data_IF_784195234895
#
_entry.id   IF_784195234895
#
_cell.length_a   1.000
_cell.length_b   1.000
_cell.length_c   1.000
_cell.angle_alpha   90.00
_cell.angle_beta   90.00
_cell.angle_gamma   90.00
#
_symmetry.space_group_name_H-M   'P 1'
#
loop_
_entity.id
_entity.type
_entity.pdbx_description
1 polymer ?
#
# COMPACT_ATOMS: atom_id res chain seq x y z
N UNK A 1 -7.83 -31.19 2.90
CA UNK A 1 -6.25 -31.22 3.54
C UNK A 1 -5.96 -29.76 3.56
N UNK A 2 -5.72 -29.38 4.75
CA UNK A 2 -4.98 -28.17 5.15
C UNK A 2 -3.39 -27.62 4.70
N UNK A 3 -3.29 -27.56 3.44
CA UNK A 3 -1.97 -27.11 3.04
C UNK A 3 -0.73 -26.69 3.89
N UNK A 4 0.05 -26.99 4.50
CA UNK A 4 1.23 -26.61 5.34
C UNK A 4 2.09 -25.42 4.01
N UNK A 5 1.58 -24.19 4.87
CA UNK A 5 2.12 -23.28 4.48
C UNK A 5 3.91 -22.52 5.48
N UNK A 6 4.66 -22.55 4.26
CA UNK A 6 6.51 -22.49 5.00
C UNK A 6 6.74 -21.16 4.25
N UNK A 7 7.50 -20.40 5.37
CA UNK A 7 8.49 -19.48 4.62
C UNK A 7 9.59 -20.24 3.63
N UNK A 8 9.72 -19.01 2.66
CA UNK A 8 11.21 -20.28 1.92
C UNK A 8 12.35 -20.06 2.34
N UNK A 9 12.75 -19.00 3.55
CA UNK A 9 13.69 -19.06 4.43
C UNK A 9 14.29 -20.53 5.32
N UNK A 10 13.28 -21.27 5.11
CA UNK A 10 13.35 -22.87 5.51
C UNK A 10 13.76 -23.52 4.27
N UNK A 11 13.47 -23.56 3.38
CA UNK A 11 13.27 -24.47 2.13
C UNK A 11 14.84 -25.21 1.94
N UNK A 12 16.09 -25.00 2.00
CA UNK A 12 17.22 -25.56 2.31
C UNK A 12 17.06 -26.38 3.52
N UNK A 13 16.87 -25.92 4.29
CA UNK A 13 16.57 -26.63 5.81
C UNK A 13 15.68 -27.92 5.68
N UNK A 14 14.72 -27.85 5.13
CA UNK A 14 13.63 -28.68 5.17
C UNK A 14 14.39 -29.94 4.24
N UNK A 15 14.63 -29.48 2.82
CA UNK A 15 15.18 -30.02 1.81
C UNK A 15 15.80 -31.03 2.51
N UNK A 16 17.07 -30.52 3.19
CA UNK A 16 18.32 -31.69 4.09
C UNK A 16 17.82 -32.69 5.20
N UNK A 17 16.57 -31.66 6.00
CA UNK A 17 16.15 -32.74 6.76
C UNK A 17 15.22 -33.76 6.14
N UNK A 18 14.46 -33.52 4.90
CA UNK A 18 13.96 -34.82 4.04
C UNK A 18 14.83 -35.73 4.02
N UNK A 19 15.78 -34.93 3.20
CA UNK A 19 16.43 -36.40 2.22
C UNK A 19 17.10 -36.80 3.44
N UNK A 20 17.82 -36.19 4.54
CA UNK A 20 18.63 -37.44 5.19
C UNK A 20 17.50 -37.95 6.13
N UNK A 21 16.61 -37.80 6.46
CA UNK A 21 16.16 -38.70 6.94
C UNK A 21 15.06 -40.05 5.94
N UNK A 22 14.97 -40.01 4.95
CA UNK A 22 14.88 -40.88 4.07
C UNK A 22 16.09 -41.75 4.04
N UNK A 23 17.28 -41.34 3.67
CA UNK A 23 18.26 -41.68 3.22
C UNK A 23 19.10 -42.82 4.52
N UNK A 24 18.48 -42.16 5.74
CA UNK A 24 18.58 -42.99 7.13
C UNK A 24 17.64 -43.95 7.35
N UNK A 25 16.27 -43.81 6.51
CA UNK A 25 15.10 -45.18 6.73
C UNK A 25 15.64 -46.22 5.86
N UNK A 26 16.00 -45.54 4.84
CA UNK A 26 16.09 -46.71 3.88
C UNK A 26 17.85 -47.54 4.43
N UNK A 27 18.38 -46.93 4.78
CA UNK A 27 19.71 -47.75 5.68
C UNK A 27 19.22 -48.59 6.59
N UNK A 28 18.52 -48.07 7.57
CA UNK A 28 17.93 -48.95 8.51
C UNK A 28 16.98 -50.20 7.97
N UNK A 29 16.20 -49.77 6.66
CA UNK A 29 15.89 -51.30 5.98
C UNK A 29 16.71 -51.93 5.59
N UNK A 30 17.90 -51.57 5.32
CA UNK A 30 18.39 -52.41 4.70
C UNK A 30 19.53 -53.45 5.70
N UNK A 31 19.62 -52.66 6.77
CA UNK A 31 20.22 -53.70 8.25
C UNK A 31 19.41 -54.20 8.97
N UNK A 32 17.74 -53.99 8.75
CA UNK A 32 16.93 -54.80 9.95
C UNK A 32 15.87 -55.62 8.96
N UNK A 33 16.22 -55.56 7.32
CA UNK A 33 14.95 -56.62 6.49
C UNK A 33 16.19 -57.52 5.65
N UNK A 34 15.39 -58.46 5.46
CA UNK A 34 15.88 -59.48 4.04
C UNK A 34 15.83 -58.52 2.82
N UNK A 35 16.80 -58.75 1.92
CA UNK A 35 16.98 -58.03 0.66
C UNK A 35 15.69 -58.19 -0.15
N UNK A 36 14.98 -59.05 -0.27
CA UNK A 36 13.82 -59.33 -1.17
C UNK A 36 12.56 -58.31 -0.47
N UNK A 37 12.68 -57.86 0.92
CA UNK A 37 11.59 -56.66 1.42
C UNK A 37 11.94 -55.59 1.34
N UNK A 38 13.14 -55.50 1.62
CA UNK A 38 13.95 -54.13 2.00
C UNK A 38 13.87 -53.18 0.48
N UNK A 39 14.22 -54.02 -0.60
CA UNK A 39 13.97 -52.96 -2.28
C UNK A 39 13.05 -52.64 -2.17
N UNK A 40 11.69 -53.22 -2.36
CA UNK A 40 10.26 -52.70 -2.12
C UNK A 40 10.03 -51.53 -1.01
N UNK A 41 10.25 -51.52 -0.26
CA UNK A 41 9.89 -50.85 1.62
C UNK A 41 11.13 -49.09 0.84
N UNK A 42 12.09 -49.46 0.17
CA UNK A 42 13.08 -48.61 0.28
C UNK A 42 11.94 -47.64 -0.81
N UNK A 43 11.61 -48.30 -2.26
CA UNK A 43 10.86 -48.19 -3.06
C UNK A 43 9.57 -47.13 -2.48
N UNK A 44 8.98 -47.39 -1.94
CA UNK A 44 7.96 -47.14 -1.55
C UNK A 44 7.74 -45.99 -0.17
N UNK A 45 9.36 -45.68 0.26
CA UNK A 45 10.08 -44.34 1.35
C UNK A 45 10.15 -43.23 0.02
N UNK A 46 10.62 -43.94 -0.58
CA UNK A 46 11.25 -42.90 -1.90
C UNK A 46 10.01 -42.10 -2.50
N UNK A 47 8.84 -42.75 -2.78
CA UNK A 47 7.51 -42.76 -3.36
C UNK A 47 6.95 -41.67 -2.43
N UNK A 48 6.57 -42.10 -1.14
CA UNK A 48 6.00 -41.15 0.06
C UNK A 48 6.53 -39.85 0.19
N UNK A 49 7.94 -39.95 0.10
CA UNK A 49 9.03 -38.46 -0.07
C UNK A 49 8.85 -37.75 -1.22
N UNK A 50 8.93 -38.24 -2.52
CA UNK A 50 7.82 -37.34 -3.31
C UNK A 50 6.63 -37.24 -3.13
N UNK A 51 5.69 -37.77 -2.75
CA UNK A 51 4.34 -37.43 -2.56
C UNK A 51 4.24 -36.13 -1.41
N UNK A 52 5.30 -36.38 -0.28
CA UNK A 52 5.57 -34.96 0.58
C UNK A 52 5.84 -33.89 0.03
N UNK A 53 6.23 -33.72 -1.14
CA UNK A 53 7.02 -32.60 -1.92
C UNK A 53 6.36 -31.70 -2.20
N UNK A 54 4.77 -31.99 -1.90
CA UNK A 54 3.38 -30.80 -2.60
C UNK A 54 3.85 -29.95 -1.00
N UNK A 55 5.28 -29.31 -0.51
CA UNK A 55 4.82 -28.22 0.52
C UNK A 55 4.86 -26.89 -0.31
N UNK A 56 3.58 -25.71 -0.27
CA UNK A 56 3.71 -24.50 -0.27
C UNK A 56 4.52 -23.94 0.57
N UNK A 57 5.52 -23.07 -0.61
CA UNK A 57 6.62 -22.47 0.28
C UNK A 57 5.82 -20.40 -0.32
N UNK A 58 5.82 -19.92 1.04
CA UNK A 58 5.16 -18.46 0.83
C UNK A 58 6.25 -17.84 1.24
N UNK A 59 6.07 -16.69 -0.13
CA UNK A 59 6.98 -15.23 0.01
C UNK A 59 6.52 -14.30 0.45
N UNK A 60 6.86 -13.93 1.47
CA UNK A 60 6.41 -12.67 2.06
C UNK A 60 6.99 -11.14 1.42
N UNK A 61 6.52 -9.87 1.22
CA UNK A 61 7.42 -9.13 0.80
C UNK A 61 7.45 -7.82 1.81
N UNK A 62 8.50 -7.16 1.75
CA UNK A 62 8.35 -6.11 3.02
C UNK A 62 8.44 -4.76 2.02
N UNK A 63 7.77 -3.78 2.14
CA UNK A 63 7.40 -2.42 1.61
C UNK A 63 7.82 -1.43 2.28
N UNK A 64 9.11 -0.89 2.85
CA UNK A 64 8.59 0.12 3.31
C UNK A 64 8.65 1.64 2.53
N UNK A 65 7.82 2.15 2.76
CA UNK A 65 7.53 3.39 2.20
C UNK A 65 8.55 4.26 2.87
N UNK A 66 8.88 5.39 1.58
CA UNK A 66 9.65 6.58 2.40
C UNK A 66 8.60 7.35 4.37
N UNK A 67 9.53 7.78 4.75
CA UNK A 67 8.97 8.37 5.77
C UNK A 67 9.26 9.97 5.79
N UNK A 68 8.64 10.89 6.17
CA UNK A 68 8.62 12.28 6.57
C UNK A 68 9.82 12.44 7.59
N UNK A 69 11.15 13.77 7.37
CA UNK A 69 11.96 13.28 8.30
C UNK A 69 11.33 14.51 9.58
N UNK A 70 10.58 15.57 9.04
CA UNK A 70 9.80 16.22 10.06
C UNK A 70 8.14 16.23 10.52
N UNK A 71 8.23 15.34 10.91
CA UNK A 71 6.51 15.71 11.72
C UNK A 71 6.47 15.52 13.64
N UNK A 72 4.96 17.07 13.61
CA UNK A 72 4.81 16.55 14.63
C UNK A 72 3.07 16.55 14.08
N UNK A 73 2.65 15.72 15.10
CA UNK A 73 1.12 15.70 14.95
C UNK A 73 0.60 17.34 15.12
N UNK A 74 -0.69 17.38 14.12
CA UNK A 74 -1.34 18.87 14.07
C UNK A 74 -0.38 20.03 13.28
N UNK A 75 0.59 19.69 12.19
CA UNK A 75 1.32 20.53 11.47
C UNK A 75 0.06 21.17 10.09
N UNK A 76 -0.36 20.19 9.87
CA UNK A 76 -1.57 20.69 8.57
C UNK A 76 -2.61 21.27 9.48
N UNK A 77 -2.77 22.60 8.85
CA UNK A 77 -4.25 23.70 8.97
C UNK A 77 -5.72 23.07 8.51
N UNK A 78 -5.56 23.07 7.22
CA UNK A 78 -7.06 22.90 6.70
C UNK A 78 -6.11 22.34 5.21
N UNK A 79 -7.60 21.79 4.40
CA UNK A 79 -7.15 21.57 2.87
C UNK A 79 -7.77 22.83 2.37
N UNK A 80 -7.03 23.06 1.30
CA UNK A 80 -7.42 24.11 0.24
C UNK A 80 -7.61 23.69 -1.18
N UNK A 81 -9.02 24.16 -1.83
CA UNK A 81 -9.48 23.74 -2.23
C UNK A 81 -9.84 24.91 -3.57
N UNK A 82 -9.67 24.95 -5.23
CA UNK A 82 -9.73 26.00 -5.63
C UNK A 82 -9.05 25.63 -7.25
N UNK A 83 -9.18 27.13 -7.87
CA UNK A 83 -8.79 27.13 -9.18
C UNK A 83 -7.41 28.04 -9.38
N UNK A 84 -6.65 27.81 -9.75
CA UNK A 84 -5.09 28.84 -10.28
C UNK A 84 -4.67 28.08 -11.26
N UNK A 85 -3.57 28.91 -11.76
CA UNK A 85 -3.10 29.15 -13.24
C UNK A 85 -1.29 27.92 -13.06
N UNK A 86 -1.72 27.05 -13.47
CA UNK A 86 -0.07 26.07 -13.62
C UNK A 86 0.68 25.72 -15.05
N UNK A 87 1.52 26.26 -15.01
CA UNK A 87 1.80 26.69 -16.95
C UNK A 87 1.32 27.36 -17.57
N UNK A 88 0.38 28.27 -17.56
CA UNK A 88 -0.63 29.07 -18.37
C UNK A 88 -2.04 28.16 -18.58
N UNK A 89 -2.13 27.50 -17.49
CA UNK A 89 -3.78 26.44 -17.68
C UNK A 89 -4.15 27.08 -16.17
N UNK A 90 -5.44 27.83 -16.34
CA UNK A 90 -5.99 27.10 -15.21
C UNK A 90 -6.56 25.67 -14.82
N UNK A 91 -6.41 25.47 -13.36
CA UNK A 91 -6.86 23.93 -13.32
C UNK A 91 -7.19 24.04 -11.77
N UNK A 92 -7.87 22.90 -11.26
CA UNK A 92 -8.73 23.08 -9.99
C UNK A 92 -7.55 22.37 -8.99
N UNK A 93 -7.36 23.01 -8.76
CA UNK A 93 -6.05 22.34 -7.49
C UNK A 93 -6.93 21.79 -6.10
N UNK A 94 -6.03 20.71 -5.27
CA UNK A 94 -6.51 20.28 -3.66
C UNK A 94 -4.99 20.43 -3.31
N UNK A 95 -4.94 20.17 -1.57
CA UNK A 95 -3.95 20.32 -1.22
C UNK A 95 -3.97 20.97 0.36
N UNK A 96 -3.11 20.43 0.91
CA UNK A 96 -2.75 20.39 2.31
C UNK A 96 -1.94 21.64 2.29
N UNK A 97 -2.53 22.46 3.83
CA UNK A 97 -1.80 23.44 4.18
C UNK A 97 -0.84 23.61 5.57
N UNK A 98 0.42 23.78 5.77
CA UNK A 98 0.71 23.74 6.54
C UNK A 98 1.19 25.04 7.42
N UNK A 99 1.34 24.85 8.77
CA UNK A 99 1.91 26.69 9.19
C UNK A 99 3.35 27.02 8.61
N UNK A 100 4.18 26.01 8.74
CA UNK A 100 5.59 26.59 7.28
C UNK A 100 5.60 25.94 6.37
N UNK A 101 6.84 26.80 5.47
CA UNK A 101 7.29 26.51 4.46
C UNK A 101 7.80 25.33 4.18
N UNK A 102 8.67 25.01 4.92
CA UNK A 102 9.54 23.64 5.47
C UNK A 102 8.83 22.74 5.91
N UNK A 103 7.67 22.77 6.50
CA UNK A 103 6.74 21.49 6.33
C UNK A 103 5.92 21.28 5.29
N UNK A 104 5.37 22.26 4.49
CA UNK A 104 5.13 22.03 3.25
C UNK A 104 6.16 21.30 2.45
N UNK A 105 7.02 21.93 2.05
CA UNK A 105 7.80 21.45 0.93
C UNK A 105 8.17 19.90 1.13
N UNK A 106 8.23 19.92 2.54
CA UNK A 106 8.82 18.53 2.80
C UNK A 106 7.86 17.41 2.50
N UNK A 107 6.21 17.94 3.00
CA UNK A 107 5.42 17.34 2.93
C UNK A 107 5.08 16.94 1.65
N UNK A 108 5.36 17.69 0.42
CA UNK A 108 5.72 17.92 -0.82
C UNK A 108 6.42 16.59 -1.20
N UNK A 109 8.07 16.91 -1.18
CA UNK A 109 9.00 15.73 -1.53
C UNK A 109 8.16 14.68 -1.61
N UNK A 110 7.63 14.06 -0.20
CA UNK A 110 6.90 12.72 0.59
C UNK A 110 6.31 12.41 -0.16
N UNK A 111 5.05 13.14 -1.02
CA UNK A 111 3.87 13.03 -1.75
C UNK A 111 4.64 12.75 -3.16
N UNK A 112 5.31 12.96 -3.71
CA UNK A 112 6.49 13.06 -4.95
C UNK A 112 6.95 11.64 -4.69
N UNK A 113 7.90 11.66 -3.94
CA UNK A 113 8.72 10.28 -3.86
C UNK A 113 7.79 9.20 -4.13
N UNK A 114 6.40 9.39 -3.04
CA UNK A 114 4.96 7.79 -2.98
C UNK A 114 4.83 7.86 -4.88
N UNK A 115 5.09 8.91 -5.37
CA UNK A 115 4.76 8.93 -7.01
C UNK A 115 5.99 8.28 -7.82
N UNK A 116 7.15 8.27 -7.25
CA UNK A 116 8.44 7.81 -7.62
C UNK A 116 9.22 8.65 -8.23
N UNK A 117 8.71 9.79 -7.41
CA UNK A 117 9.89 11.21 -8.27
C UNK A 117 8.95 11.89 -9.41
N UNK A 118 7.61 11.73 -9.78
CA UNK A 118 7.15 12.09 -10.88
C UNK A 118 6.12 13.25 -10.62
N UNK A 119 6.18 13.99 -11.77
CA UNK A 119 4.76 15.25 -11.25
C UNK A 119 3.70 14.70 -11.96
N UNK A 120 3.35 13.67 -12.61
CA UNK A 120 2.34 13.19 -13.31
C UNK A 120 2.03 11.45 -12.90
N UNK A 121 0.42 11.46 -11.96
CA UNK A 121 0.45 10.54 -10.96
C UNK A 121 -1.08 10.00 -12.20
N UNK A 122 -0.32 9.18 -13.54
CA UNK A 122 -1.99 8.40 -14.36
C UNK A 122 -2.26 7.38 -13.67
N UNK A 123 -0.76 6.33 -13.15
CA UNK A 123 -0.74 5.31 -12.26
C UNK A 123 -1.50 5.25 -11.33
N UNK A 124 -2.10 6.54 -10.66
CA UNK A 124 -2.69 6.53 -9.44
C UNK A 124 -2.02 5.94 -8.20
N UNK A 125 -1.19 6.31 -7.89
CA UNK A 125 0.15 6.01 -6.91
C UNK A 125 0.24 6.44 -5.62
N UNK A 126 -0.84 7.38 -5.61
CA UNK A 126 -1.14 8.56 -4.25
C UNK A 126 -2.86 8.22 -4.69
N UNK A 127 -3.33 7.88 -3.35
CA UNK A 127 -4.62 8.04 -3.08
C UNK A 127 -4.88 9.30 -2.49
N UNK A 128 -6.28 10.14 -3.32
CA UNK A 128 -6.31 11.80 -2.79
C UNK A 128 -8.62 10.89 -2.36
N UNK A 129 -8.95 10.67 -1.40
CA UNK A 129 -10.29 10.63 -1.05
C UNK A 129 -10.83 11.41 -0.28
N UNK A 130 -11.94 11.94 -0.58
CA UNK A 130 -12.92 13.02 0.80
C UNK A 130 -14.21 11.48 1.10
N UNK A 131 -14.18 11.89 2.65
CA UNK A 131 -15.29 10.90 3.08
C UNK A 131 -15.95 12.28 3.33
N UNK A 132 -17.14 12.43 3.00
CA UNK A 132 -18.07 13.24 3.69
C UNK A 132 -18.94 12.07 4.82
N UNK A 133 -18.63 13.39 5.92
CA UNK A 133 -19.77 12.29 7.09
C UNK A 133 -21.30 12.73 7.15
N UNK A 134 -21.16 13.63 6.41
CA UNK A 134 -22.80 14.75 6.56
C UNK A 134 -22.09 15.66 5.40
N UNK A 135 -23.40 16.81 5.33
CA UNK A 135 -23.28 17.74 4.20
C UNK A 135 -21.91 18.97 4.40
N UNK A 136 -21.67 18.70 5.84
CA UNK A 136 -20.49 20.10 6.03
C UNK A 136 -19.38 19.49 6.87
N UNK A 137 -19.16 18.37 7.11
CA UNK A 137 -18.61 17.47 7.66
C UNK A 137 -17.53 16.06 6.89
N UNK A 138 -16.62 16.43 6.58
CA UNK A 138 -15.39 15.69 5.54
C UNK A 138 -14.01 15.22 6.23
N UNK A 139 -13.85 13.96 5.84
CA UNK A 139 -12.55 13.72 6.17
C UNK A 139 -11.62 13.53 5.02
N UNK A 140 -10.65 14.42 5.07
CA UNK A 140 -9.61 14.34 3.65
C UNK A 140 -8.70 13.32 4.01
N UNK A 141 -8.17 12.21 3.21
CA UNK A 141 -7.15 11.04 3.28
C UNK A 141 -6.36 11.50 2.15
N UNK A 142 -5.18 10.97 2.54
CA UNK A 142 -3.94 11.35 1.62
C UNK A 142 -3.49 10.16 1.95
N UNK A 143 -2.95 8.84 1.43
CA UNK A 143 -2.12 7.94 1.41
C UNK A 143 -1.79 7.19 0.08
N UNK A 144 -0.59 6.37 0.41
CA UNK A 144 -0.42 5.80 -1.12
C UNK A 144 -1.27 4.55 -1.56
N UNK A 145 -1.33 4.32 -2.79
CA UNK A 145 -2.13 3.30 -3.20
C UNK A 145 -1.55 1.62 -3.12
N UNK A 146 -1.99 1.13 -2.25
CA UNK A 146 -1.57 -0.23 -1.77
C UNK A 146 -1.52 -1.00 -3.19
N UNK A 147 -2.22 -1.33 -3.57
CA UNK A 147 -1.98 -1.80 -5.39
C UNK A 147 -1.33 -1.09 -6.18
N UNK A 148 -0.47 -0.50 -5.88
CA UNK A 148 1.05 0.27 -7.45
C UNK A 148 1.50 -0.77 -8.03
N UNK A 149 1.14 -0.29 -9.41
CA UNK A 149 1.88 -1.19 -10.06
C UNK A 149 3.42 -1.43 -9.36
N UNK A 150 4.49 -0.71 -8.81
CA UNK A 150 5.84 -1.36 -8.16
C UNK A 150 5.74 -2.34 -7.58
N UNK A 151 4.44 -2.73 -6.49
CA UNK A 151 4.38 -3.59 -5.75
C UNK A 151 4.40 -4.98 -7.02
N UNK A 152 3.26 -4.68 -7.78
CA UNK A 152 2.72 -5.66 -8.53
C UNK A 152 4.05 -6.15 -9.56
N UNK A 153 4.90 -5.23 -9.94
CA UNK A 153 6.30 -5.28 -10.90
C UNK A 153 7.37 -6.37 -9.77
N UNK A 154 7.52 -5.78 -8.67
CA UNK A 154 8.15 -6.52 -8.33
C UNK A 154 7.64 -7.99 -7.38
N UNK A 155 6.46 -8.55 -7.46
CA UNK A 155 5.76 -9.32 -7.71
C UNK A 155 6.04 -10.50 -8.79
N UNK A 156 6.19 -9.66 -9.94
CA UNK A 156 6.21 -10.06 -11.29
C UNK A 156 7.54 -11.01 -11.42
N UNK A 157 8.30 -9.97 -11.22
CA UNK A 157 9.76 -10.12 -11.29
C UNK A 157 10.27 -11.27 -11.03
N UNK A 158 9.39 -11.10 -9.31
CA UNK A 158 9.54 -12.41 -8.87
C UNK A 158 9.12 -13.94 -8.58
N UNK A 159 8.42 -14.11 -10.05
CA UNK A 159 7.53 -15.00 -10.20
C UNK A 159 8.32 -15.18 -11.57
N UNK A 160 9.01 -14.28 -12.05
CA UNK A 160 9.86 -14.79 -13.46
C UNK A 160 11.08 -15.44 -13.07
N UNK A 161 12.01 -14.71 -11.53
CA UNK A 161 13.41 -14.99 -11.34
C UNK A 161 13.38 -16.79 -10.56
N UNK A 162 11.72 -16.92 -9.87
CA UNK A 162 11.80 -18.42 -9.35
C UNK A 162 11.07 -19.17 -9.86
N UNK A 163 11.33 -19.43 -11.27
CA UNK A 163 11.09 -19.79 -11.98
C UNK A 163 9.29 -20.60 -12.50
N UNK A 164 8.19 -20.28 -13.34
CA UNK A 164 7.15 -21.02 -13.46
C UNK A 164 6.62 -22.37 -12.30
N UNK A 165 7.21 -22.71 -11.64
CA UNK A 165 7.16 -23.76 -10.75
C UNK A 165 5.99 -24.11 -10.00
N UNK A 166 5.22 -24.85 -10.78
CA UNK A 166 3.54 -25.30 -10.02
C UNK A 166 3.76 -25.32 -8.51
N UNK A 167 4.69 -25.73 -8.11
CA UNK A 167 4.89 -25.85 -6.31
C UNK A 167 4.71 -24.90 -5.50
N UNK A 168 5.41 -23.49 -6.05
CA UNK A 168 4.99 -22.65 -4.95
C UNK A 168 4.04 -21.54 -5.13
N UNK A 169 2.80 -21.68 -4.85
CA UNK A 169 2.43 -20.80 -4.23
C UNK A 169 2.67 -19.33 -3.70
N UNK A 170 2.93 -18.26 -4.57
CA UNK A 170 3.74 -17.06 -4.33
C UNK A 170 2.39 -16.06 -3.20
N UNK A 171 2.20 -16.64 -2.00
CA UNK A 171 1.31 -15.72 -1.36
C UNK A 171 1.98 -14.42 -0.87
N UNK A 172 1.89 -13.57 -1.72
CA UNK A 172 2.66 -12.31 -1.25
C UNK A 172 1.85 -11.55 -0.06
N UNK A 173 2.67 -11.24 1.09
CA UNK A 173 1.89 -10.67 2.07
C UNK A 173 2.51 -8.97 1.67
N UNK A 174 2.04 -8.29 1.47
CA UNK A 174 2.92 -6.96 1.44
C UNK A 174 2.47 -6.35 2.83
N UNK A 175 3.60 -5.75 3.44
CA UNK A 175 3.68 -5.00 4.80
C UNK A 175 3.73 -3.77 4.26
N UNK A 176 3.10 -2.92 4.18
CA UNK A 176 3.81 -1.54 4.12
C UNK A 176 2.93 -0.31 5.72
N UNK A 177 4.38 0.09 5.55
CA UNK A 177 3.59 1.28 6.55
C UNK A 177 3.66 2.23 6.04
N UNK A 178 2.02 2.67 5.73
CA UNK A 178 1.83 3.83 5.18
C UNK A 178 1.22 4.90 6.31
N UNK A 179 1.87 5.75 6.02
CA UNK A 179 0.96 6.99 6.67
C UNK A 179 0.21 7.41 6.12
N UNK A 180 -1.34 7.63 7.17
CA UNK A 180 -1.98 8.03 6.59
C UNK A 180 -2.11 9.46 6.85
N UNK A 181 -2.85 10.75 5.88
CA UNK A 181 -3.07 11.64 6.82
C UNK A 181 -4.50 11.98 6.67
N UNK A 182 -5.55 11.17 7.63
CA UNK A 182 -7.02 11.96 7.78
C UNK A 182 -6.71 13.07 8.41
N UNK A 183 -7.40 14.18 7.88
CA UNK A 183 -7.70 15.13 8.49
C UNK A 183 -9.07 15.39 8.74
N UNK A 184 -9.76 15.96 9.76
CA UNK A 184 -10.81 16.04 9.57
C UNK A 184 -11.63 17.94 9.50
N UNK A 185 -12.21 18.64 8.64
CA UNK A 185 -12.71 19.26 8.70
C UNK A 185 -13.99 19.71 8.62
N UNK A 186 -14.38 20.64 9.07
CA UNK A 186 -15.96 21.33 8.80
C UNK A 186 -16.16 22.13 7.81
N UNK A 187 -16.46 22.46 6.86
CA UNK A 187 -16.78 23.23 5.30
C UNK A 187 -18.22 23.82 5.61
N UNK A 188 -18.18 25.24 5.21
CA UNK A 188 -19.17 25.79 4.98
C UNK A 188 -19.38 25.26 3.63
N UNK A 189 -21.56 24.83 3.28
CA UNK A 189 -21.70 24.32 1.94
C UNK A 189 -21.67 23.54 1.25
N UNK A 190 -21.44 23.54 -0.17
CA UNK A 190 -21.44 22.73 -1.09
C UNK A 190 -20.38 22.16 -1.54
N UNK A 191 -19.33 21.80 -0.62
CA UNK A 191 -18.12 21.17 -1.44
C UNK A 191 -18.53 20.18 -2.36
N UNK A 192 -18.87 19.04 -1.62
CA UNK A 192 -19.33 18.27 -2.28
C UNK A 192 -19.82 18.05 -3.74
N UNK A 193 -20.13 18.77 -3.73
CA UNK A 193 -20.45 19.49 -5.19
C UNK A 193 -19.76 20.37 -5.71
N UNK A 194 -18.93 20.92 -5.75
CA UNK A 194 -17.87 21.73 -6.43
C UNK A 194 -17.13 20.64 -6.33
N UNK A 195 -16.64 19.42 -5.57
CA UNK A 195 -15.62 18.45 -5.99
C UNK A 195 -16.16 17.79 -6.83
N UNK A 196 -17.32 17.43 -7.15
CA UNK A 196 -18.22 16.53 -7.86
C UNK A 196 -18.31 17.36 -9.59
N UNK A 197 -19.02 18.68 -9.43
CA UNK A 197 -19.48 19.05 -10.87
C UNK A 197 -18.25 19.81 -11.34
N UNK A 198 -17.43 20.86 -10.81
CA UNK A 198 -16.23 21.68 -10.60
C UNK A 198 -15.21 20.89 -10.99
N UNK A 199 -14.46 20.48 -10.48
CA UNK A 199 -13.13 20.02 -9.94
C UNK A 199 -12.78 18.26 -10.25
N UNK A 200 -13.78 17.57 -10.48
CA UNK A 200 -13.54 16.30 -10.68
C UNK A 200 -14.02 16.13 -12.86
N UNK A 201 -14.52 16.91 -13.34
CA UNK A 201 -14.53 17.12 -14.61
C UNK A 201 -13.62 17.73 -15.54
N UNK A 202 -12.60 18.35 -14.67
CA UNK A 202 -11.94 19.38 -14.99
C UNK A 202 -10.26 18.60 -14.68
N UNK A 203 -10.21 17.23 -14.91
CA UNK A 203 -8.93 16.37 -14.97
C UNK A 203 -7.89 17.06 -15.90
N UNK A 204 -6.70 16.97 -15.61
CA UNK A 204 -6.06 16.49 -14.43
C UNK A 204 -5.88 17.50 -13.34
N UNK A 205 -6.11 16.91 -11.80
CA UNK A 205 -6.44 18.38 -10.95
C UNK A 205 -4.83 18.86 -10.69
N UNK A 206 -4.43 19.55 -10.08
CA UNK A 206 -3.29 20.12 -9.60
C UNK A 206 -3.46 19.29 -8.03
N UNK A 207 -2.40 18.47 -7.68
CA UNK A 207 -2.47 18.45 -6.05
C UNK A 207 -1.06 18.76 -5.65
N UNK A 208 -1.21 19.72 -4.74
CA UNK A 208 -0.27 20.76 -3.45
C UNK A 208 -0.12 20.11 -2.47
N UNK A 209 0.81 20.82 -1.91
CA UNK A 209 0.86 21.38 -0.40
C UNK A 209 1.20 22.86 -0.45
N UNK A 210 0.37 23.51 0.60
CA UNK A 210 0.87 24.82 1.21
C UNK A 210 1.00 25.64 2.26
N UNK A 211 1.77 26.65 2.25
CA UNK A 211 1.83 27.11 3.49
C UNK A 211 1.66 28.52 3.84
N UNK A 212 1.19 29.07 5.19
CA UNK A 212 0.49 30.21 5.55
C UNK A 212 1.55 31.47 5.51
N UNK A 213 1.80 32.08 4.53
CA UNK A 213 2.59 33.36 5.33
C UNK A 213 1.96 34.80 5.00
N UNK A 214 1.90 35.28 5.91
CA UNK A 214 1.58 36.89 6.33
C UNK A 214 -0.35 36.58 6.01
N UNK A 215 -1.11 35.41 6.30
CA UNK A 215 -2.36 35.20 5.76
C UNK A 215 -2.55 35.00 4.74
N UNK A 216 -2.10 35.08 3.97
CA UNK A 216 -1.97 34.20 2.40
C UNK A 216 -1.38 32.82 2.45
N UNK A 217 -2.38 32.02 1.74
CA UNK A 217 -1.50 30.63 0.94
C UNK A 217 -1.09 30.60 -0.17
N UNK A 218 0.35 30.15 0.19
CA UNK A 218 2.06 30.39 -0.68
C UNK A 218 1.75 28.47 -1.03
N UNK A 219 2.14 28.63 -2.64
CA UNK A 219 2.22 27.33 -2.54
C UNK A 219 4.10 26.69 -2.45
N UNK A 220 4.34 25.35 -2.01
CA UNK A 220 5.51 24.98 -1.45
C UNK A 220 6.29 24.77 -2.42
N UNK A 221 5.70 24.94 -3.46
CA UNK A 221 6.94 24.33 -5.01
C UNK A 221 5.80 25.04 -6.16
N UNK A 222 6.74 25.43 -7.04
CA UNK A 222 6.18 25.59 -8.84
C UNK A 222 5.63 24.96 -9.18
N UNK A 223 5.84 23.45 -9.45
CA UNK A 223 5.00 22.42 -10.23
C UNK A 223 4.30 21.38 -9.45
N UNK A 224 3.06 21.00 -9.77
CA UNK A 224 2.31 20.59 -8.66
C UNK A 224 2.20 19.04 -9.25
N UNK A 225 1.45 18.18 -8.50
CA UNK A 225 1.53 16.49 -9.27
C UNK A 225 0.23 16.57 -9.37
N UNK A 226 -0.03 16.29 -10.78
CA UNK A 226 -1.47 16.37 -11.61
C UNK A 226 -1.90 15.18 -11.36
N UNK A 227 -3.04 15.22 -10.50
CA UNK A 227 -3.54 14.02 -10.72
C UNK A 227 -5.05 13.89 -11.27
N UNK A 228 -5.38 12.73 -11.88
CA UNK A 228 -6.21 11.92 -12.36
C UNK A 228 -7.50 11.25 -11.92
N UNK A 229 -7.15 11.20 -10.57
CA UNK A 229 -8.03 10.22 -9.93
C UNK A 229 -8.29 11.03 -7.99
N UNK A 230 -9.36 11.25 -7.72
CA UNK A 230 -9.82 11.82 -6.69
C UNK A 230 -10.84 11.08 -6.19
N UNK A 231 -10.91 10.26 -5.25
CA UNK A 231 -12.19 9.78 -4.79
C UNK A 231 -13.15 10.41 -3.89
N UNK A 232 -14.58 10.46 -4.12
CA UNK A 232 -15.96 11.29 -3.42
C UNK A 232 -16.85 10.29 -3.00
N UNK A 233 -16.74 9.95 -1.73
CA UNK A 233 -17.40 8.98 -1.36
C UNK A 233 -18.21 9.73 0.11
N UNK A 234 -19.68 9.23 0.27
CA UNK A 234 -20.04 9.34 1.11
C UNK A 234 -19.46 8.12 2.28
N UNK A 235 -19.46 8.58 3.89
CA UNK A 235 -19.39 7.51 4.83
C UNK A 235 -20.20 5.82 4.86
N UNK A 236 -21.26 6.57 4.45
CA UNK A 236 -22.28 5.10 4.14
C UNK A 236 -22.03 4.20 3.07
N UNK A 237 -21.32 5.14 1.78
CA UNK A 237 -20.55 4.37 0.96
C UNK A 237 -19.45 3.48 0.87
N UNK A 238 -19.03 3.41 1.86
CA UNK A 238 -17.51 2.80 2.73
C UNK A 238 -18.10 1.09 2.93
N UNK A 239 -17.08 0.29 2.24
CA UNK A 239 -16.85 -1.07 2.51
C UNK A 239 -16.12 -1.34 3.54
N UNK A 240 -15.72 -2.78 3.56
CA UNK A 240 -14.35 -2.95 4.51
C UNK A 240 -13.35 -3.65 3.71
N UNK A 241 -13.91 -3.02 2.53
CA UNK A 241 -12.54 -3.17 1.19
C UNK A 241 -11.84 -1.84 1.28
N UNK A 242 -12.35 -1.05 1.76
CA UNK A 242 -12.05 0.37 1.79
C UNK A 242 -11.27 0.78 2.88
N UNK A 243 -9.97 1.41 2.28
CA UNK A 243 -8.94 1.43 3.19
C UNK A 243 -9.40 2.68 4.96
N UNK A 244 -10.24 3.70 4.16
CA UNK A 244 -11.07 4.67 4.84
C UNK A 244 -12.14 4.01 5.90
N UNK A 245 -12.65 3.10 5.83
CA UNK A 245 -13.63 2.52 6.53
C UNK A 245 -12.92 1.83 7.99
N UNK A 246 -11.84 1.68 7.81
CA UNK A 246 -10.85 1.04 9.25
C UNK A 246 -10.30 2.71 10.27
N UNK A 247 -11.22 4.06 9.82
CA UNK A 247 -10.85 5.39 10.32
C UNK A 247 -11.83 5.57 10.86
N UNK A 248 -12.54 5.32 11.80
CA UNK A 248 -13.64 5.85 12.20
C UNK A 248 -13.61 7.29 12.85
N UNK A 249 -14.39 8.38 12.55
CA UNK A 249 -14.54 9.97 12.53
C UNK A 249 -14.36 10.45 13.80
N UNK A 250 -15.69 9.32 14.93
CA UNK A 250 -15.21 9.87 16.60
C UNK A 250 -13.98 9.68 16.99
N UNK A 251 -13.28 9.00 16.65
CA UNK A 251 -11.77 8.91 17.32
C UNK A 251 -10.97 9.60 16.55
N UNK A 252 -11.30 9.86 15.52
CA UNK A 252 -10.45 11.10 14.68
C UNK A 252 -10.52 12.84 15.41
N UNK A 253 -11.65 13.03 15.84
CA UNK A 253 -12.08 13.99 16.38
C UNK A 253 -11.41 14.15 18.07
N UNK A 254 -10.70 13.25 18.31
CA UNK A 254 -10.25 13.66 20.14
C UNK A 254 -8.72 13.91 19.87
N UNK A 255 -8.24 13.69 18.52
CA UNK A 255 -7.02 13.90 18.20
C UNK A 255 -6.63 15.48 17.58
N UNK A 256 -7.95 15.96 17.26
CA UNK A 256 -7.64 17.38 16.44
C UNK A 256 -8.12 18.18 17.23
N UNK A 257 -8.89 18.25 18.19
CA UNK A 257 -9.80 19.25 19.40
C UNK A 257 -8.95 19.26 20.49
N UNK A 258 -7.45 19.24 20.84
CA UNK A 258 -6.88 19.46 22.06
C UNK A 258 -6.16 21.04 21.88
#
# INVERSE_FOLDING_TARGET
>A
MKKVQVPVRYKNTISIVKWTTIIASIIISFFTLETSVAVPVSILLVAIGIFIERIIYTYNLFYINPMPKIHKEGQQTFVAVGFDEFNNVERPFIGLVYRTQEEAKEEFQYFKALNGNRYSDKDNEIILSYVFEDEKRYTFFVYPNLSRNRTMDNIEDIKLREGHNKEKILNVSVLSFVRFFPSSFTGEGNLKDILKHQVLPRTPIAFQTFYLENGEIKHAQKKPILKYHLRILNREELTSKDTESGFPWQDMMKYFYK
#
